data_IF_647579502868
#
_entry.id   IF_647579502868
#
_cell.length_a   1.000
_cell.length_b   1.000
_cell.length_c   1.000
_cell.angle_alpha   90.00
_cell.angle_beta   90.00
_cell.angle_gamma   90.00
#
_symmetry.space_group_name_H-M   'P 1'
#
loop_
_entity.id
_entity.type
_entity.pdbx_description
1 polymer ?
#
# COMPACT_ATOMS: atom_id res chain seq x y z
N UNK A 1 -5.36 17.91 0.72
CA UNK A 1 -6.09 18.20 -0.42
C UNK A 1 -6.03 16.57 -0.46
N UNK A 2 -7.33 15.83 -0.79
CA UNK A 2 -7.29 14.35 -1.14
C UNK A 2 -6.70 13.75 -2.90
N UNK A 3 -6.88 12.64 -3.07
CA UNK A 3 -5.86 12.24 -4.37
C UNK A 3 -6.53 10.92 -4.72
N UNK A 4 -6.53 10.60 -5.78
CA UNK A 4 -6.41 8.92 -5.61
C UNK A 4 -5.27 8.36 -6.33
N UNK A 5 -4.22 7.41 -6.39
CA UNK A 5 -3.36 7.07 -7.35
C UNK A 5 -3.56 5.57 -7.47
N UNK A 6 -2.74 5.11 -8.19
CA UNK A 6 -2.60 3.93 -8.47
C UNK A 6 -1.17 3.07 -8.53
N UNK A 7 -0.83 1.91 -8.10
CA UNK A 7 0.24 1.06 -8.05
C UNK A 7 -0.17 -0.52 -8.52
N UNK A 8 0.79 -0.57 -10.03
CA UNK A 8 0.60 -1.96 -10.79
C UNK A 8 1.22 -2.85 -9.90
N UNK A 9 0.99 -3.98 -9.28
CA UNK A 9 1.75 -4.52 -8.03
C UNK A 9 2.40 -5.88 -8.88
N UNK A 10 2.08 -6.38 -10.09
CA UNK A 10 2.67 -7.49 -10.78
C UNK A 10 3.74 -6.81 -11.39
N UNK A 11 3.94 -5.05 -11.95
CA UNK A 11 4.46 -4.63 -12.65
C UNK A 11 5.74 -4.55 -11.29
N UNK A 12 5.55 -4.05 -10.24
CA UNK A 12 6.42 -3.86 -9.10
C UNK A 12 6.97 -5.17 -8.90
N UNK A 13 6.29 -6.17 -8.49
CA UNK A 13 7.28 -8.01 -8.33
C UNK A 13 7.77 -8.14 -9.27
N UNK A 14 7.69 -7.90 -10.72
CA UNK A 14 8.48 -8.84 -11.93
C UNK A 14 9.85 -7.52 -12.23
N UNK A 15 9.44 -6.42 -12.08
CA UNK A 15 10.42 -5.16 -12.48
C UNK A 15 11.30 -4.98 -11.56
N UNK A 16 10.88 -4.96 -9.96
CA UNK A 16 11.46 -4.27 -9.00
C UNK A 16 11.11 -2.62 -8.79
N UNK A 17 10.25 -1.96 -10.39
CA UNK A 17 9.65 -0.85 -9.70
C UNK A 17 8.65 -0.62 -10.30
N UNK A 18 8.09 0.29 -10.13
CA UNK A 18 6.46 0.53 -11.05
C UNK A 18 6.47 1.99 -10.52
N UNK A 19 5.79 2.74 -11.37
CA UNK A 19 5.13 4.14 -11.46
C UNK A 19 3.96 4.39 -10.74
N UNK A 20 3.79 5.53 -9.64
CA UNK A 20 2.42 5.66 -9.61
C UNK A 20 1.73 6.55 -10.07
N UNK A 21 0.61 6.58 -10.51
CA UNK A 21 0.28 6.92 -11.49
C UNK A 21 -1.05 7.54 -10.67
N UNK A 22 -1.88 8.59 -11.16
CA UNK A 22 -3.01 9.50 -10.55
C UNK A 22 -4.52 8.78 -11.27
N UNK A 23 -5.73 9.55 -10.99
CA UNK A 23 -6.99 8.99 -11.83
C UNK A 23 -6.56 9.57 -13.32
N UNK A 24 -5.67 10.47 -13.54
CA UNK A 24 -5.73 10.70 -14.61
C UNK A 24 -4.42 10.69 -15.46
N UNK A 25 -3.73 9.51 -15.10
CA UNK A 25 -2.71 8.65 -15.54
C UNK A 25 -1.13 9.56 -15.68
N UNK A 26 -0.97 10.48 -14.77
CA UNK A 26 -0.39 11.50 -14.63
C UNK A 26 0.64 10.59 -13.75
N UNK A 27 2.28 10.50 -13.74
CA UNK A 27 3.09 9.79 -12.90
C UNK A 27 3.14 11.18 -11.79
N UNK A 28 3.36 10.80 -10.73
CA UNK A 28 3.24 11.56 -9.32
C UNK A 28 4.96 10.95 -9.01
N UNK A 29 4.97 9.75 -9.02
CA UNK A 29 6.02 9.38 -8.20
C UNK A 29 6.30 7.45 -9.10
N UNK A 30 7.79 7.17 -8.34
CA UNK A 30 8.40 5.97 -8.93
C UNK A 30 8.73 4.75 -7.49
N UNK A 31 7.70 4.13 -7.34
CA UNK A 31 8.31 3.44 -5.95
C UNK A 31 9.46 1.98 -6.90
N UNK A 32 10.82 1.69 -5.77
CA UNK A 32 11.29 0.65 -6.12
C UNK A 32 11.42 -0.18 -5.19
N UNK A 33 12.11 -1.35 -5.36
CA UNK A 33 11.95 -2.23 -4.30
C UNK A 33 12.19 -3.71 -4.40
N UNK A 34 12.08 -4.62 -3.56
CA UNK A 34 12.10 -6.44 -3.77
C UNK A 34 11.98 -6.72 -2.72
N UNK A 35 11.43 -8.19 -2.48
CA UNK A 35 11.52 -9.05 -1.63
C UNK A 35 12.48 -10.11 -1.60
N UNK A 36 13.14 -10.94 -0.56
CA UNK A 36 13.74 -11.81 -0.47
C UNK A 36 15.23 -11.97 -0.08
N UNK A 37 15.71 -10.63 0.74
CA UNK A 37 17.24 -10.46 1.33
C UNK A 37 17.14 -9.72 2.49
N UNK A 38 18.68 -9.70 3.24
CA UNK A 38 18.64 -8.71 4.23
C UNK A 38 19.04 -7.67 3.65
N UNK A 39 18.21 -6.64 4.27
CA UNK A 39 17.92 -5.08 4.09
C UNK A 39 16.99 -4.50 2.80
N UNK A 40 16.48 -5.43 2.31
CA UNK A 40 15.17 -5.66 1.37
C UNK A 40 14.77 -4.33 1.82
N UNK A 41 14.11 -3.11 0.64
CA UNK A 41 13.80 -2.17 0.81
C UNK A 41 12.70 -1.78 -0.24
N UNK A 42 11.47 -1.04 0.07
CA UNK A 42 11.32 0.02 -0.81
C UNK A 42 10.94 1.14 -0.19
N UNK A 43 11.60 2.13 -1.62
CA UNK A 43 11.57 3.32 -1.17
C UNK A 43 11.23 4.14 -2.65
N UNK A 44 10.28 5.31 -1.99
CA UNK A 44 9.09 5.65 -3.12
C UNK A 44 10.41 7.83 -3.54
N UNK A 45 10.31 7.36 -4.71
CA UNK A 45 10.83 8.86 -5.15
C UNK A 45 9.66 9.81 -5.55
N UNK A 46 10.09 10.36 -5.53
CA UNK A 46 9.92 12.35 -6.67
C UNK A 46 9.77 11.15 -8.35
N UNK A 47 9.36 12.81 -9.05
CA UNK A 47 9.87 12.65 -10.44
C UNK A 47 11.51 12.93 -10.43
N UNK A 48 12.24 13.93 -9.68
CA UNK A 48 13.14 14.80 -9.49
C UNK A 48 14.11 13.66 -9.07
N UNK A 49 13.78 12.67 -8.18
CA UNK A 49 14.39 11.52 -7.81
C UNK A 49 15.10 11.79 -6.31
N UNK A 50 14.30 12.56 -5.64
CA UNK A 50 14.31 12.79 -4.38
C UNK A 50 13.60 11.52 -3.39
N UNK A 51 14.37 11.06 -2.49
CA UNK A 51 13.73 9.50 -1.59
C UNK A 51 12.42 10.43 -0.95
N UNK A 52 11.36 10.33 -0.79
CA UNK A 52 9.86 11.12 -0.11
C UNK A 52 9.79 9.99 0.88
N UNK A 53 10.00 8.52 0.73
CA UNK A 53 9.61 7.66 2.15
C UNK A 53 9.98 6.44 1.56
N UNK A 54 10.56 5.74 2.84
CA UNK A 54 11.34 4.43 2.37
C UNK A 54 10.90 3.49 4.12
N UNK A 55 10.91 2.39 3.46
CA UNK A 55 10.65 1.23 4.65
C UNK A 55 11.19 -0.10 3.87
N UNK A 56 12.28 -0.23 5.55
CA UNK A 56 13.15 -1.25 5.56
C UNK A 56 12.61 -2.36 6.24
N UNK A 57 12.85 -4.14 5.98
CA UNK A 57 12.69 -5.09 6.40
C UNK A 57 13.89 -4.85 7.54
N UNK A 58 13.51 -5.17 8.90
CA UNK A 58 14.34 -5.38 10.03
C UNK A 58 14.85 -6.86 10.62
N UNK A 59 13.48 -7.79 10.60
CA UNK A 59 13.74 -9.17 11.08
C UNK A 59 13.07 -10.15 9.58
N UNK A 60 13.73 -10.95 9.86
CA UNK A 60 14.10 -12.50 8.94
C UNK A 60 13.29 -13.90 10.06
N UNK A 61 12.04 -13.34 10.32
CA UNK A 61 11.64 -14.35 11.16
C UNK A 61 10.00 -14.18 10.84
N UNK A 62 9.53 -15.10 11.44
CA UNK A 62 7.76 -15.05 11.42
C UNK A 62 7.12 -13.99 11.52
N UNK A 63 7.44 -13.37 12.33
CA UNK A 63 6.76 -11.62 12.35
C UNK A 63 7.84 -10.78 12.15
N UNK A 64 7.36 -10.37 10.39
CA UNK A 64 8.31 -9.30 9.14
C UNK A 64 7.99 -7.76 10.96
N UNK A 65 8.98 -7.35 11.10
CA UNK A 65 9.23 -5.36 11.19
C UNK A 65 10.05 -5.07 10.04
N UNK A 66 9.11 -3.77 9.71
CA UNK A 66 9.81 -2.50 9.40
C UNK A 66 9.73 -1.44 9.90
N UNK A 67 10.41 -0.86 9.41
CA UNK A 67 10.98 0.14 9.87
C UNK A 67 10.65 1.38 8.84
N UNK A 68 10.32 2.60 9.08
CA UNK A 68 9.72 3.71 7.88
C UNK A 68 10.65 4.93 8.19
N UNK A 69 11.14 5.43 7.34
CA UNK A 69 11.57 6.52 7.28
C UNK A 69 10.90 7.44 6.16
N UNK A 70 10.78 8.89 6.29
CA UNK A 70 9.98 9.66 5.56
C UNK A 70 11.29 10.46 5.18
N UNK A 71 11.81 11.49 4.20
CA UNK A 71 12.39 12.22 3.73
C UNK A 71 13.78 11.74 4.53
N UNK A 72 14.38 10.39 4.45
CA UNK A 72 15.01 9.57 5.28
C UNK A 72 15.72 10.13 6.96
N UNK A 73 14.33 10.56 7.54
CA UNK A 73 14.33 10.11 8.93
C UNK A 73 13.19 9.43 9.41
N UNK A 74 14.13 8.52 10.39
CA UNK A 74 13.72 7.47 11.12
C UNK A 74 12.02 8.14 11.21
N UNK A 75 10.50 7.27 11.08
CA UNK A 75 9.60 7.98 11.56
C UNK A 75 8.90 6.68 12.28
N UNK A 76 8.79 5.74 12.55
CA UNK A 76 8.26 4.78 13.33
C UNK A 76 8.85 3.15 12.84
N UNK A 77 8.47 2.29 13.34
CA UNK A 77 8.10 0.82 13.30
C UNK A 77 7.10 0.15 13.01
N UNK A 78 6.85 -0.87 12.37
CA UNK A 78 5.65 -1.48 12.17
C UNK A 78 5.75 -2.86 13.53
N UNK A 79 4.20 -2.46 14.01
CA UNK A 79 3.89 -4.29 14.90
C UNK A 79 2.39 -4.94 14.01
N UNK A 80 2.55 -6.04 13.96
CA UNK A 80 1.75 -6.55 13.23
C UNK A 80 0.95 -7.64 13.97
N UNK A 81 -0.14 -7.69 13.66
CA UNK A 81 -0.86 -8.74 14.34
C UNK A 81 -1.95 -9.15 13.20
N UNK A 82 -1.96 -10.71 13.26
CA UNK A 82 -2.87 -11.24 12.30
C UNK A 82 -4.34 -12.05 13.00
N UNK A 83 -4.87 -11.92 12.07
CA UNK A 83 -5.85 -13.01 12.84
C UNK A 83 -6.46 -13.82 11.44
N UNK A 84 -7.46 -14.92 11.82
CA UNK A 84 -7.39 -15.79 10.38
C UNK A 84 -7.74 -15.31 8.98
N UNK A 85 -8.88 -13.72 8.83
CA UNK A 85 -9.01 -13.08 7.86
C UNK A 85 -8.92 -11.62 7.91
N UNK A 86 -8.36 -11.47 8.99
CA UNK A 86 -8.05 -9.65 9.47
C UNK A 86 -6.91 -9.61 9.41
N UNK A 87 -5.97 -9.07 8.58
CA UNK A 87 -5.09 -8.40 8.90
C UNK A 87 -4.98 -6.64 10.18
N UNK A 88 -4.28 -6.47 10.73
CA UNK A 88 -3.95 -5.40 11.40
C UNK A 88 -2.32 -5.05 11.56
N UNK A 89 -2.20 -3.66 11.11
CA UNK A 89 -0.81 -3.03 11.17
C UNK A 89 -0.69 -1.84 11.82
N UNK A 90 0.05 -1.89 12.90
CA UNK A 90 0.44 -0.61 13.72
C UNK A 90 1.43 -0.29 13.49
N UNK A 91 1.40 1.00 13.30
CA UNK A 91 2.95 2.06 12.90
C UNK A 91 2.95 2.80 13.97
N UNK A 92 3.84 2.11 15.17
CA UNK A 92 4.98 2.92 16.10
C UNK A 92 5.33 4.04 15.56
N UNK A 93 5.28 5.23 16.26
CA UNK A 93 6.07 6.63 16.04
C UNK A 93 4.92 7.73 15.75
N UNK A 94 4.27 7.09 14.05
CA UNK A 94 3.06 7.86 13.61
C UNK A 94 1.91 7.58 13.98
N UNK A 95 1.73 6.60 14.78
CA UNK A 95 0.29 6.19 15.53
C UNK A 95 -0.30 5.75 14.28
N UNK A 96 -0.44 5.25 13.26
CA UNK A 96 -1.22 4.71 12.02
C UNK A 96 -1.62 3.54 12.65
N UNK A 97 -2.45 3.07 12.18
CA UNK A 97 -3.74 2.27 12.03
C UNK A 97 -4.01 1.62 10.83
N UNK A 98 -3.37 0.18 10.40
CA UNK A 98 -4.55 -0.43 8.98
C UNK A 98 -4.59 -1.14 9.65
N UNK A 99 -6.29 -1.46 8.77
CA UNK A 99 -7.03 -2.70 9.22
C UNK A 99 -7.52 -3.28 8.14
N UNK A 100 -7.69 -4.33 7.62
CA UNK A 100 -8.12 -4.68 6.34
C UNK A 100 -8.44 -6.32 6.56
N UNK A 101 -8.73 -6.52 5.47
CA UNK A 101 -9.41 -8.46 4.97
C UNK A 101 -8.63 -8.55 3.96
N UNK A 102 -8.00 -9.17 4.19
CA UNK A 102 -6.58 -10.06 3.14
C UNK A 102 -6.82 -11.05 1.97
N UNK A 103 -8.30 -11.64 2.11
CA UNK A 103 -8.78 -12.51 1.06
C UNK A 103 -9.40 -11.36 0.17
N UNK A 104 -10.19 -10.01 0.58
CA UNK A 104 -10.70 -8.93 -0.07
C UNK A 104 -9.75 -8.05 -0.67
N UNK A 105 -8.17 -8.25 -0.27
CA UNK A 105 -7.79 -7.03 -0.13
C UNK A 105 -7.86 -5.73 -0.36
N UNK A 106 -8.73 -5.59 1.01
CA UNK A 106 -8.59 -4.01 0.91
C UNK A 106 -8.70 -3.79 2.69
N UNK A 107 -8.58 -2.65 3.07
CA UNK A 107 -7.58 -2.27 3.89
C UNK A 107 -7.79 -0.80 3.98
N UNK A 108 -8.21 -0.23 5.25
CA UNK A 108 -8.55 1.09 5.75
C UNK A 108 -7.04 1.27 6.77
N UNK A 109 -6.22 3.07 6.30
CA UNK A 109 -5.22 3.38 7.66
C UNK A 109 -6.26 4.39 7.77
N UNK A 110 -5.94 4.64 9.17
CA UNK A 110 -6.23 5.65 10.42
C UNK A 110 -5.49 6.27 11.27
N UNK A 111 -5.67 7.19 11.77
CA UNK A 111 -4.92 8.05 12.94
C UNK A 111 -5.71 8.11 14.05
N UNK A 112 -5.48 7.77 15.09
CA UNK A 112 -6.78 7.70 15.77
C UNK A 112 -8.08 7.99 15.14
N UNK A 113 -9.36 8.74 15.35
CA UNK A 113 -10.63 8.64 14.89
C UNK A 113 -10.28 9.59 12.86
N UNK A 114 -9.05 9.71 12.72
CA UNK A 114 -8.96 10.44 11.27
C UNK A 114 -8.88 9.09 10.15
N UNK A 115 -9.85 9.01 9.43
CA UNK A 115 -8.90 8.11 8.20
C UNK A 115 -7.91 8.70 7.19
N UNK A 116 -6.62 8.25 7.33
CA UNK A 116 -5.78 8.24 5.99
C UNK A 116 -5.96 8.29 4.95
N UNK A 117 -6.11 6.90 4.32
CA UNK A 117 -6.44 6.29 3.16
C UNK A 117 -7.29 5.08 3.39
N UNK A 118 -7.67 4.87 2.04
CA UNK A 118 -8.38 3.44 1.78
C UNK A 118 -7.71 2.89 0.56
N UNK A 119 -7.50 1.63 0.59
CA UNK A 119 -6.79 0.47 -0.23
C UNK A 119 -7.98 -0.52 -0.94
N UNK A 120 -7.25 -0.79 -2.14
CA UNK A 120 -8.44 -2.18 -2.74
C UNK A 120 -7.19 -2.38 -3.69
N UNK A 121 -7.26 -3.41 -4.13
CA UNK A 121 -6.91 -4.54 -5.44
C UNK A 121 -7.80 -5.04 -6.02
N UNK A 122 -7.71 -4.96 -7.39
CA UNK A 122 -8.10 -5.37 -8.47
C UNK A 122 -7.40 -6.79 -9.44
N UNK A 123 -8.62 -7.35 -9.81
CA UNK A 123 -7.29 -8.06 -11.16
C UNK A 123 -7.69 -7.30 -13.01
N UNK A 124 -6.54 -7.56 -13.20
CA UNK A 124 -6.63 -6.02 -14.47
C UNK A 124 -5.58 -6.73 -15.65
N UNK A 125 -6.36 -7.95 -16.61
CA UNK A 125 -5.60 -8.41 -17.47
C UNK A 125 -3.95 -8.84 -17.31
N UNK A 126 -4.47 -9.66 -16.15
CA UNK A 126 -3.52 -10.68 -15.67
C UNK A 126 -2.91 -10.06 -14.76
N UNK A 127 -2.78 -8.64 -14.17
CA UNK A 127 -2.24 -8.02 -13.68
C UNK A 127 -2.94 -7.39 -11.84
N UNK A 128 -2.15 -7.20 -10.98
CA UNK A 128 -3.03 -6.66 -10.02
C UNK A 128 -2.32 -5.54 -9.62
N UNK A 129 -3.86 -4.81 -9.79
CA UNK A 129 -3.96 -3.54 -9.92
C UNK A 129 -4.56 -2.92 -8.22
N UNK A 130 -3.43 -1.87 -7.44
CA UNK A 130 -4.05 -1.66 -6.29
C UNK A 130 -4.32 -0.35 -5.92
N UNK A 131 -5.24 0.35 -5.93
CA UNK A 131 -5.75 1.45 -5.84
C UNK A 131 -5.86 2.12 -4.50
N UNK A 132 -5.53 3.43 -4.13
CA UNK A 132 -5.55 3.95 -3.44
C UNK A 132 -6.08 5.54 -3.20
N UNK A 133 -6.70 5.73 -2.24
CA UNK A 133 -7.88 6.72 -1.94
C UNK A 133 -7.30 7.69 -1.09
N UNK A 134 -6.37 8.27 -0.87
CA UNK A 134 -5.48 9.54 0.04
C UNK A 134 -6.25 10.65 0.14
N UNK A 135 -6.51 10.81 1.65
CA UNK A 135 -7.39 11.93 1.60
C UNK A 135 -6.35 13.04 1.78
N UNK A 136 -5.20 13.08 2.17
CA UNK A 136 -4.15 14.32 2.30
C UNK A 136 -2.86 13.47 1.32
N UNK A 137 -2.31 14.75 0.04
CA UNK A 137 -1.22 14.65 -0.55
C UNK A 137 -0.08 13.90 -0.27
N UNK A 138 0.31 14.58 1.36
CA UNK A 138 2.01 14.84 1.86
C UNK A 138 2.17 13.06 2.45
N UNK A 139 0.39 12.31 2.32
CA UNK A 139 0.44 11.28 3.15
C UNK A 139 0.98 10.18 1.75
N UNK A 140 0.31 10.60 0.60
CA UNK A 140 0.75 9.43 -0.85
C UNK A 140 2.08 8.12 -0.59
N UNK A 141 3.24 8.82 -0.61
CA UNK A 141 4.58 8.03 -0.52
C UNK A 141 4.49 7.16 0.69
N UNK A 142 4.45 7.29 1.62
CA UNK A 142 4.02 6.88 3.05
C UNK A 142 2.73 5.58 2.92
N UNK A 143 1.30 5.95 2.32
CA UNK A 143 0.17 5.07 2.13
C UNK A 143 0.95 4.19 0.75
N UNK A 144 1.85 4.51 -0.27
CA UNK A 144 2.14 3.58 -1.15
C UNK A 144 3.16 2.57 -0.93
N UNK A 145 4.02 3.18 0.14
CA UNK A 145 5.25 1.89 0.69
C UNK A 145 4.21 1.06 1.39
N UNK A 146 3.15 1.59 2.63
CA UNK A 146 1.98 0.83 3.06
C UNK A 146 1.65 -0.33 2.54
N UNK A 147 0.70 0.38 1.22
CA UNK A 147 0.61 -0.42 0.06
C UNK A 147 1.32 -1.71 -0.56
N UNK A 148 2.56 -1.30 -0.85
CA UNK A 148 3.24 -2.48 -1.16
C UNK A 148 3.72 -3.38 0.23
N UNK A 149 3.75 -2.97 1.23
CA UNK A 149 4.03 -3.91 1.60
C UNK A 149 3.32 -4.94 2.45
N UNK A 150 2.07 -4.90 2.33
CA UNK A 150 0.41 -5.31 2.53
C UNK A 150 0.59 -6.75 1.57
N UNK A 151 1.32 -6.85 0.68
CA UNK A 151 1.57 -7.88 0.00
C UNK A 151 2.70 -9.14 0.16
N UNK A 152 4.04 -8.41 1.22
CA UNK A 152 5.01 -9.14 1.65
C UNK A 152 4.58 -10.62 1.88
N UNK A 153 5.55 -11.79 1.25
CA UNK A 153 5.13 -13.14 1.22
C UNK A 153 5.12 -13.61 2.76
N UNK A 154 6.22 -12.76 3.85
CA UNK A 154 5.74 -12.95 5.14
C UNK A 154 4.92 -11.93 6.08
N UNK A 155 4.03 -11.32 5.39
CA UNK A 155 2.38 -11.22 6.36
C UNK A 155 1.78 -12.13 5.43
N UNK A 156 2.27 -13.13 4.52
CA UNK A 156 1.25 -13.74 4.04
C UNK A 156 1.62 -15.50 4.49
N UNK A 157 1.05 -16.19 4.97
CA UNK A 157 1.71 -17.35 5.62
C UNK A 157 1.15 -18.65 4.65
N UNK A 158 0.48 -18.40 3.49
CA UNK A 158 0.57 -19.05 1.80
C UNK A 158 -0.71 -18.83 1.42
N UNK A 159 -0.62 -17.18 0.82
CA UNK A 159 -1.66 -17.08 0.01
C UNK A 159 -0.88 -16.42 -1.71
N UNK A 160 -0.29 -17.03 -2.68
CA UNK A 160 -0.37 -16.34 -3.84
C UNK A 160 -1.75 -15.45 -3.98
N UNK A 161 -1.30 -14.39 -4.46
CA UNK A 161 -2.00 -13.56 -4.70
C UNK A 161 -3.04 -14.05 -5.92
N UNK A 162 -4.54 -14.70 -5.73
CA UNK A 162 -5.31 -15.19 -6.60
C UNK A 162 -5.81 -14.21 -7.29
N UNK A 163 -5.78 -14.10 -8.33
CA UNK A 163 -6.22 -13.68 -9.20
C UNK A 163 -8.02 -13.36 -9.55
N UNK A 164 -8.19 -14.90 -9.08
CA UNK A 164 -9.81 -15.41 -9.19
C UNK A 164 -10.24 -15.12 -7.86
N UNK A 165 -9.86 -14.55 -6.77
CA UNK A 165 -10.17 -14.04 -5.88
C UNK A 165 -10.61 -12.55 -5.82
N UNK A 166 -9.73 -11.88 -6.66
CA UNK A 166 -10.03 -10.11 -6.86
C UNK A 166 -11.21 -10.09 -7.54
N UNK A 167 -11.71 -8.95 -7.65
CA UNK A 167 -12.41 -8.37 -8.42
C UNK A 167 -12.46 -7.94 -9.29
N UNK A 168 -12.64 -8.07 -10.50
CA UNK A 168 -12.31 -7.51 -12.03
C UNK A 168 -12.44 -6.78 -11.56
N UNK A 169 -11.60 -5.40 -12.14
CA UNK A 169 -11.19 -4.17 -12.79
C UNK A 169 -12.36 -4.10 -13.68
N UNK A 170 -13.73 -3.10 -13.86
CA UNK A 170 -14.07 -2.95 -14.55
C UNK A 170 -13.98 -2.26 -15.42
N UNK A 171 -14.13 -2.99 -16.77
CA UNK A 171 -13.94 -2.93 -18.21
C UNK A 171 -14.97 -1.44 -19.03
N UNK A 172 -13.75 -0.18 -19.24
CA UNK A 172 -14.44 1.00 -19.75
C UNK A 172 -14.77 2.31 -18.74
N UNK A 173 -14.99 1.10 -17.26
CA UNK A 173 -15.05 2.15 -15.95
C UNK A 173 -13.60 3.10 -15.79
N UNK A 174 -13.94 4.55 -16.05
CA UNK A 174 -13.39 5.90 -15.12
C UNK A 174 -13.60 4.73 -13.71
N UNK A 175 -12.75 4.58 -12.75
CA UNK A 175 -12.96 4.06 -11.19
C UNK A 175 -13.77 4.72 -11.06
N UNK A 176 -14.82 4.34 -10.59
CA UNK A 176 -16.06 4.29 -10.06
C UNK A 176 -15.52 4.47 -8.35
N UNK A 177 -15.43 5.45 -8.83
CA UNK A 177 -15.17 5.96 -6.88
C UNK A 177 -16.14 6.13 -6.08
N UNK A 178 -16.37 5.21 -5.33
CA UNK A 178 -18.11 4.91 -4.28
C UNK A 178 -17.97 6.18 -4.07
N UNK A 179 -19.05 6.88 -4.13
CA UNK A 179 -19.85 8.16 -3.56
C UNK A 179 -19.34 7.82 -2.27
N UNK A 180 -18.70 8.71 -1.27
CA UNK A 180 -18.85 8.36 0.03
C UNK A 180 -20.39 9.37 0.57
N UNK A 181 -21.75 8.65 0.75
CA UNK A 181 -22.67 9.01 1.30
C UNK A 181 -22.38 9.53 2.71
N UNK A 182 -21.71 10.45 2.97
CA UNK A 182 -21.98 11.20 3.85
C UNK A 182 -23.52 10.56 4.71
N UNK A 183 -24.12 10.19 5.30
CA UNK A 183 -24.88 9.98 6.41
C UNK A 183 -24.84 10.68 7.30
N UNK A 184 -25.53 12.33 6.67
CA UNK A 184 -26.53 13.17 8.01
C UNK A 184 -26.83 11.80 8.98
N UNK A 185 -26.46 12.54 10.21
CA UNK A 185 -27.98 12.40 11.04
C UNK A 185 -26.55 12.69 12.53
#
# INVERSE_FOLDING_TARGET
MSRKIQINLSELDHTRSCRIIDEYKDTKYLIVGKWGLVSDTFSVYSLTGDVLAEVRQQSLGVTPRFDLFCFNQFVGSSVLHFSMHYTTLFINGINWLVVGNQEKQSYTITHGRQKIASIKSYAQADQVIRLLNVENIEHEPMVALIAAILNHPSLVHTSKLKLRSLDKYPKGAKPQWGECHFLKK
#
